data_IF_589323961643
#
_entry.id   IF_589323961643
#
_cell.length_a   1.000
_cell.length_b   1.000
_cell.length_c   1.000
_cell.angle_alpha   90.00
_cell.angle_beta   90.00
_cell.angle_gamma   90.00
#
_symmetry.space_group_name_H-M   'P 1'
#
loop_
_entity.id
_entity.type
_entity.pdbx_description
1 polymer ?
#
# COMPACT_ATOMS: atom_id res chain seq x y z
N UNK A 1 2.41 -13.53 -9.34
CA UNK A 1 2.52 -13.11 -8.53
C UNK A 1 2.44 -13.75 -6.86
N UNK A 2 2.82 -13.94 -5.89
CA UNK A 2 2.83 -14.72 -4.49
C UNK A 2 2.08 -13.72 -3.71
N UNK A 3 0.71 -14.23 -3.57
CA UNK A 3 -0.07 -13.49 -2.76
C UNK A 3 0.30 -13.86 -1.26
N UNK A 4 0.47 -12.52 -0.16
CA UNK A 4 0.84 -12.95 0.71
C UNK A 4 -0.20 -13.76 1.56
N UNK A 5 0.82 -14.46 2.49
CA UNK A 5 -0.25 -15.38 2.96
C UNK A 5 -1.44 -14.87 4.11
N UNK A 6 -2.85 -15.15 4.14
CA UNK A 6 -3.65 -14.99 4.48
C UNK A 6 -3.81 -14.67 6.48
N UNK A 7 -2.74 -15.81 6.46
CA UNK A 7 -2.45 -15.85 8.37
C UNK A 7 -1.68 -14.47 8.74
N UNK A 8 -1.54 -14.52 10.25
CA UNK A 8 -0.50 -13.70 10.87
C UNK A 8 0.74 -14.43 10.82
N UNK A 9 1.61 -13.37 10.42
CA UNK A 9 2.97 -13.98 10.61
C UNK A 9 3.96 -12.75 10.92
N UNK A 10 5.18 -13.11 10.67
CA UNK A 10 5.85 -12.35 10.90
C UNK A 10 6.81 -12.68 9.31
N UNK A 11 7.07 -11.49 9.07
CA UNK A 11 7.45 -11.52 7.13
C UNK A 11 8.98 -11.18 7.58
N UNK A 12 10.23 -11.83 7.58
CA UNK A 12 12.01 -11.47 8.39
C UNK A 12 12.67 -11.36 6.95
N UNK A 13 11.88 -11.91 5.92
CA UNK A 13 12.60 -11.67 4.11
C UNK A 13 12.14 -10.20 3.80
N UNK A 14 12.06 -9.39 4.49
CA UNK A 14 12.27 -7.78 3.98
C UNK A 14 13.26 -7.09 4.00
N UNK A 15 13.18 -6.38 3.06
CA UNK A 15 14.59 -5.19 3.09
C UNK A 15 13.72 -3.58 3.11
N UNK A 16 14.09 -2.61 3.53
CA UNK A 16 13.88 -1.55 3.23
C UNK A 16 15.31 -0.67 2.03
N UNK A 17 14.88 -0.36 1.17
CA UNK A 17 15.57 0.57 0.57
C UNK A 17 15.68 1.92 0.62
N UNK A 18 16.37 2.86 0.68
CA UNK A 18 16.19 4.19 0.36
C UNK A 18 17.30 5.15 -0.47
N UNK A 19 16.38 6.59 -1.07
CA UNK A 19 17.93 6.75 -1.97
C UNK A 19 17.59 8.45 -1.81
N UNK A 20 18.36 9.08 -1.69
CA UNK A 20 18.01 10.89 -1.51
C UNK A 20 18.22 11.24 -3.18
N UNK A 21 17.52 12.36 -3.58
CA UNK A 21 16.84 12.81 -4.90
C UNK A 21 17.00 14.36 -5.04
N UNK A 22 17.77 14.73 -5.41
CA UNK A 22 17.19 16.39 -5.09
C UNK A 22 17.95 16.84 -7.09
N UNK A 23 17.49 16.20 -7.72
CA UNK A 23 17.81 16.89 -9.24
C UNK A 23 16.79 15.91 -10.09
N UNK A 24 15.60 15.27 -9.35
CA UNK A 24 14.66 14.97 -10.19
C UNK A 24 13.00 14.91 -10.84
N UNK A 25 12.40 15.73 -11.29
CA UNK A 25 11.13 16.08 -11.39
C UNK A 25 10.06 15.08 -10.79
N UNK A 26 8.55 15.71 -10.13
CA UNK A 26 8.18 14.71 -9.32
C UNK A 26 6.89 13.87 -10.46
N UNK A 27 7.39 14.11 -11.72
CA UNK A 27 6.95 13.37 -12.99
C UNK A 27 7.51 12.14 -13.15
N UNK A 28 8.74 12.40 -12.98
CA UNK A 28 9.63 11.48 -13.32
C UNK A 28 9.41 10.26 -12.25
N UNK A 29 9.93 11.06 -11.04
CA UNK A 29 9.28 10.14 -9.38
C UNK A 29 8.33 9.34 -9.64
N UNK A 30 6.92 9.78 -10.22
CA UNK A 30 5.89 9.13 -10.08
C UNK A 30 5.84 8.21 -11.66
N UNK A 31 7.00 7.70 -12.67
CA UNK A 31 7.05 6.37 -13.47
C UNK A 31 7.66 5.81 -12.76
N UNK A 32 8.28 6.08 -11.78
CA UNK A 32 9.87 5.19 -11.24
C UNK A 32 8.69 4.53 -10.27
N UNK A 33 8.28 5.49 -9.66
CA UNK A 33 7.26 4.19 -8.32
C UNK A 33 6.33 3.41 -9.13
N UNK A 34 5.55 3.64 -10.71
CA UNK A 34 5.18 2.68 -11.46
C UNK A 34 5.67 1.42 -11.50
N UNK A 35 7.10 1.62 -12.06
CA UNK A 35 7.44 0.53 -12.54
C UNK A 35 8.20 -0.21 -11.13
N UNK A 36 8.54 0.39 -10.19
CA UNK A 36 8.74 -0.50 -8.85
C UNK A 36 7.52 -1.22 -8.71
N UNK A 37 6.84 -0.86 -8.22
CA UNK A 37 5.10 -1.37 -7.74
C UNK A 37 5.15 -2.72 -9.13
N UNK A 38 5.21 -2.32 -10.05
CA UNK A 38 5.04 -3.39 -11.73
C UNK A 38 6.15 -4.61 -11.09
N UNK A 39 7.13 -4.23 -10.32
CA UNK A 39 8.73 -5.06 -10.62
C UNK A 39 8.53 -5.93 -9.11
N UNK A 40 7.49 -5.41 -8.69
CA UNK A 40 7.34 -6.12 -7.12
C UNK A 40 7.63 -5.37 -5.90
N UNK A 41 7.51 -3.96 -5.63
CA UNK A 41 7.69 -3.38 -4.29
C UNK A 41 6.62 -3.80 -3.85
N UNK A 42 6.48 -4.11 -2.27
CA UNK A 42 5.63 -3.97 -1.59
C UNK A 42 4.89 -2.91 -1.34
N UNK A 43 5.55 -2.06 -0.75
CA UNK A 43 5.15 -0.41 -0.71
C UNK A 43 6.12 0.58 -0.96
N UNK A 44 5.52 1.62 -1.08
CA UNK A 44 7.14 3.13 -2.16
C UNK A 44 6.19 4.56 -1.56
N UNK A 45 7.19 4.96 -1.04
CA UNK A 45 6.81 6.74 -0.73
C UNK A 45 7.76 7.75 -0.61
N UNK A 46 7.49 8.82 -0.63
CA UNK A 46 7.98 9.68 -0.76
C UNK A 46 8.14 10.79 0.57
N UNK A 47 9.58 11.49 1.17
CA UNK A 47 9.29 11.51 2.48
C UNK A 47 10.26 13.32 1.66
N UNK A 48 9.61 14.31 1.50
CA UNK A 48 10.38 15.52 1.43
C UNK A 48 11.81 16.05 2.47
N UNK A 49 12.93 16.42 2.05
CA UNK A 49 13.89 16.32 2.85
C UNK A 49 15.21 17.73 2.57
N UNK A 50 15.91 18.10 3.39
CA UNK A 50 17.12 18.96 2.51
C UNK A 50 18.23 18.17 2.65
N UNK A 51 18.45 18.06 1.51
CA UNK A 51 20.13 17.27 1.57
C UNK A 51 21.07 18.85 1.79
N UNK A 52 22.77 18.61 1.80
CA UNK A 52 23.59 19.08 1.78
C UNK A 52 23.49 20.23 0.80
N UNK A 53 24.18 21.36 1.29
CA UNK A 53 24.05 22.73 0.62
C UNK A 53 22.69 23.34 0.76
N UNK A 54 21.67 22.89 1.46
CA UNK A 54 19.82 23.44 1.74
C UNK A 54 19.51 22.92 0.63
N UNK A 55 19.63 21.95 -0.08
CA UNK A 55 19.41 21.55 -1.51
C UNK A 55 18.00 21.28 -1.17
N UNK A 56 16.86 21.46 -1.51
CA UNK A 56 15.31 20.63 -1.47
C UNK A 56 15.39 19.24 -2.10
N UNK A 57 14.99 18.05 -1.59
CA UNK A 57 15.26 17.12 -2.16
C UNK A 57 13.94 15.95 -2.03
N UNK A 58 13.75 14.62 -2.07
CA UNK A 58 13.29 13.81 -2.18
C UNK A 58 13.70 11.87 -1.53
N UNK A 59 13.73 12.00 -0.55
CA UNK A 59 13.67 10.81 0.27
C UNK A 59 12.56 9.63 -0.60
N UNK A 60 13.38 8.69 -1.41
CA UNK A 60 12.40 7.54 -2.17
C UNK A 60 12.82 6.60 -0.99
N UNK A 61 11.87 5.72 -0.71
CA UNK A 61 11.83 4.68 0.44
C UNK A 61 11.19 3.74 -0.27
N UNK A 62 11.56 2.67 -0.06
CA UNK A 62 10.40 1.11 -0.81
C UNK A 62 10.90 0.22 0.55
N UNK A 63 9.83 -1.06 0.26
CA UNK A 63 9.98 -2.07 0.95
C UNK A 63 9.62 -2.97 -0.07
N UNK A 64 10.54 -4.25 -0.22
CA UNK A 64 10.15 -5.26 -1.07
C UNK A 64 10.88 -6.82 -0.32
N UNK A 65 10.66 -7.83 -1.03
CA UNK A 65 11.71 -8.80 -0.32
C UNK A 65 12.64 -8.91 -0.95
N UNK A 66 13.49 -10.10 -0.13
CA UNK A 66 14.95 -9.84 -0.26
C UNK A 66 15.00 -10.51 -2.12
N UNK A 67 14.01 -11.37 -2.33
CA UNK A 67 14.47 -12.14 -3.51
C UNK A 67 14.15 -10.61 -5.00
N UNK A 68 13.87 -9.82 -4.94
CA UNK A 68 13.71 -8.98 -5.69
C UNK A 68 14.20 -7.51 -5.75
N UNK A 69 15.35 -7.54 -4.12
CA UNK A 69 16.38 -6.37 -4.23
C UNK A 69 17.20 -5.74 -5.44
N UNK A 70 17.64 -7.16 -6.75
CA UNK A 70 18.34 -6.79 -7.65
C UNK A 70 17.81 -6.39 -8.80
N UNK A 71 16.47 -6.59 -8.95
CA UNK A 71 15.43 -6.10 -9.85
C UNK A 71 15.16 -4.07 -9.33
N UNK A 72 14.97 -4.20 -7.98
CA UNK A 72 14.59 -3.06 -7.52
C UNK A 72 15.74 -2.06 -7.77
N UNK A 73 17.27 -2.44 -7.44
CA UNK A 73 18.37 -1.72 -7.91
C UNK A 73 18.89 -1.06 -9.06
N UNK A 74 18.11 -1.96 -9.84
CA UNK A 74 18.68 -1.78 -11.75
C UNK A 74 17.69 -0.46 -11.81
N UNK A 75 16.36 -0.59 -11.44
CA UNK A 75 15.50 0.00 -11.71
C UNK A 75 15.93 1.55 -11.27
N UNK A 76 16.32 1.87 -9.91
CA UNK A 76 16.64 3.00 -9.23
C UNK A 76 17.86 3.44 -9.82
N UNK A 77 18.74 2.77 -9.97
CA UNK A 77 20.01 3.08 -10.90
C UNK A 77 19.62 3.16 -12.58
N UNK A 78 19.20 2.93 -13.29
CA UNK A 78 18.40 3.19 -14.44
C UNK A 78 17.59 4.62 -14.27
N UNK A 79 16.94 4.40 -13.89
CA UNK A 79 15.64 5.48 -13.64
C UNK A 79 15.35 6.68 -12.64
N UNK A 80 17.04 6.66 -12.00
CA UNK A 80 16.88 8.01 -11.41
C UNK A 80 18.29 8.76 -11.65
N UNK A 81 18.79 9.50 -10.90
CA UNK A 81 20.00 10.13 -11.09
C UNK A 81 21.03 10.08 -9.52
N UNK A 82 20.19 8.28 -8.90
CA UNK A 82 21.16 7.81 -7.54
C UNK A 82 22.59 7.71 -8.01
N UNK A 83 23.39 7.80 -7.31
CA UNK A 83 24.74 7.10 -7.38
C UNK A 83 25.04 6.22 -6.27
N UNK A 84 23.90 6.10 -5.26
CA UNK A 84 24.03 5.22 -4.41
C UNK A 84 23.02 4.96 -3.67
N UNK A 85 22.49 3.74 -3.38
CA UNK A 85 21.23 2.56 -2.37
C UNK A 85 21.72 2.70 -1.10
N UNK A 86 21.15 2.70 0.01
CA UNK A 86 21.11 2.44 1.33
C UNK A 86 20.06 1.31 1.30
N UNK A 87 20.65 0.53 1.91
CA UNK A 87 19.26 -1.04 2.12
C UNK A 87 19.72 -2.02 3.43
N UNK A 88 18.40 -2.10 4.25
CA UNK A 88 18.54 -3.29 5.42
C UNK A 88 17.40 -3.87 5.57
N UNK A 89 18.26 -5.27 6.14
CA UNK A 89 17.04 -5.80 5.97
C UNK A 89 15.95 -5.42 7.69
N UNK A 90 14.88 -5.75 7.34
CA UNK A 90 13.62 -5.70 8.54
C UNK A 90 12.90 -7.06 8.99
N UNK A 91 11.96 -6.93 9.24
CA UNK A 91 10.33 -7.57 9.48
C UNK A 91 9.43 -7.18 9.75
N UNK A 92 8.78 -7.22 9.11
CA UNK A 92 7.11 -6.89 9.45
C UNK A 92 5.89 -7.78 9.53
N UNK A 93 5.64 -7.67 10.83
CA UNK A 93 4.52 -7.75 11.50
C UNK A 93 3.10 -7.96 11.00
N UNK A 94 2.68 -9.19 9.98
CA UNK A 94 1.17 -9.10 9.31
C UNK A 94 0.16 -9.69 10.19
N UNK A 95 -0.82 -8.43 10.57
CA UNK A 95 -2.16 -9.23 10.53
C UNK A 95 -2.51 -10.78 9.87
N UNK A 96 -3.78 -11.03 10.43
CA UNK A 96 -3.93 -11.84 9.40
C UNK A 96 -5.33 -11.51 8.65
N UNK A 97 -5.58 -11.20 7.70
CA UNK A 97 -7.25 -11.12 6.88
C UNK A 97 -7.59 -11.80 6.21
N UNK A 98 -9.07 -11.51 6.10
CA UNK A 98 -9.70 -12.11 5.98
C UNK A 98 -10.91 -11.19 4.96
N UNK A 99 -11.59 -11.93 4.09
CA UNK A 99 -12.86 -10.86 3.25
C UNK A 99 -14.07 -11.86 3.83
N UNK A 100 -15.31 -10.37 3.49
CA UNK A 100 -16.59 -10.83 3.15
C UNK A 100 -17.25 -9.76 2.75
N UNK A 101 -18.37 -10.15 2.43
CA UNK A 101 -18.94 -8.99 1.30
C UNK A 101 -20.79 -8.54 2.47
N UNK A 102 -20.74 -6.90 1.94
CA UNK A 102 -21.89 -6.44 2.45
C UNK A 102 -22.53 -5.64 1.36
N UNK A 103 -23.92 -6.60 1.61
CA UNK A 103 -25.02 -6.02 0.60
C UNK A 103 -25.47 -4.93 1.05
N UNK A 104 -25.55 -3.56 0.25
CA UNK A 104 -25.70 -2.40 0.32
C UNK A 104 -27.23 -2.33 -0.73
N UNK A 105 -27.93 -1.37 -0.47
CA UNK A 105 -28.75 -1.19 -1.16
C UNK A 105 -27.91 -0.52 -3.01
N UNK A 106 -27.53 -0.47 -3.43
CA UNK A 106 -27.18 -0.23 -4.14
C UNK A 106 -25.40 -1.14 -5.03
N UNK A 107 -25.27 -1.99 -4.04
CA UNK A 107 -24.25 -3.64 -4.37
C UNK A 107 -23.85 -3.91 -3.72
N UNK A 108 -23.10 -4.53 -3.64
CA UNK A 108 -22.08 -5.51 -2.49
C UNK A 108 -20.75 -4.57 -2.73
N UNK A 109 -20.36 -4.61 -1.63
CA UNK A 109 -19.01 -4.26 -1.11
C UNK A 109 -18.28 -5.09 -0.63
N UNK A 110 -17.45 -5.41 -0.89
CA UNK A 110 -16.28 -6.41 -0.08
C UNK A 110 -15.72 -5.46 0.88
N UNK A 111 -15.53 -6.37 1.82
CA UNK A 111 -15.09 -5.86 3.38
C UNK A 111 -13.69 -6.75 3.99
N UNK A 112 -12.57 -6.06 4.22
CA UNK A 112 -11.55 -6.21 4.74
C UNK A 112 -11.39 -6.33 5.97
N UNK A 113 -10.80 -7.45 6.47
CA UNK A 113 -10.74 -8.00 7.73
C UNK A 113 -9.36 -8.27 8.71
N UNK A 114 -8.62 -7.14 9.24
CA UNK A 114 -7.73 -7.62 10.27
C UNK A 114 -8.23 -8.06 11.33
N UNK A 115 -6.77 -9.51 11.82
CA UNK A 115 -7.41 -10.26 13.12
C UNK A 115 -5.68 -10.63 13.48
N UNK A 116 -5.91 -10.45 14.76
CA UNK A 116 -4.62 -10.45 15.72
C UNK A 116 -5.24 -11.31 16.75
N UNK A 117 -4.38 -12.41 16.58
CA UNK A 117 -4.61 -13.48 18.03
C UNK A 117 -5.89 -14.27 18.21
N UNK A 118 -6.30 -14.19 16.70
CA UNK A 118 -8.17 -14.43 16.82
C UNK A 118 -8.99 -13.17 17.00
N UNK A 119 -8.45 -11.93 17.30
CA UNK A 119 -9.96 -11.42 17.47
C UNK A 119 -9.85 -10.22 16.38
N UNK A 120 -11.57 -10.18 15.89
CA UNK A 120 -10.76 -8.59 14.79
C UNK A 120 -10.39 -7.16 15.58
N UNK A 121 -9.29 -7.00 14.71
CA UNK A 121 -9.09 -5.34 15.43
C UNK A 121 -9.70 -4.61 14.47
N UNK A 122 -9.84 -4.99 13.21
CA UNK A 122 -10.03 -3.57 12.55
C UNK A 122 -10.79 -4.28 10.55
N UNK A 123 -11.65 -3.25 10.65
CA UNK A 123 -13.06 -3.55 9.38
C UNK A 123 -12.64 -2.35 8.57
N UNK A 124 -12.24 -2.43 7.25
CA UNK A 124 -12.79 -1.61 5.65
C UNK A 124 -12.69 -2.05 4.94
N UNK A 125 -14.07 -1.60 4.07
CA UNK A 125 -14.57 -1.54 3.13
C UNK A 125 -13.17 -1.36 1.90
N UNK A 126 -13.63 -2.08 1.11
CA UNK A 126 -12.39 -1.89 0.09
C UNK A 126 -13.12 -0.59 -0.74
N UNK A 127 -12.16 0.46 -1.20
CA UNK A 127 -12.10 1.77 -1.79
C UNK A 127 -12.68 1.63 -3.14
N UNK A 128 -11.93 0.70 -4.28
CA UNK A 128 -12.54 0.52 -5.71
C UNK A 128 -13.99 0.28 -5.48
N UNK A 129 -14.37 -0.72 -4.56
CA UNK A 129 -15.32 -1.19 -4.46
C UNK A 129 -17.13 0.25 -4.33
N UNK A 130 -16.33 0.31 -3.35
CA UNK A 130 -17.20 2.00 -2.74
C UNK A 130 -17.37 3.15 -3.80
N UNK A 131 -16.12 3.15 -4.56
CA UNK A 131 -15.95 3.93 -5.15
C UNK A 131 -16.59 3.75 -6.79
N UNK A 132 -16.63 2.63 -7.12
CA UNK A 132 -17.28 2.06 -8.25
C UNK A 132 -19.06 2.46 -8.53
N UNK A 133 -19.31 2.02 -7.01
CA UNK A 133 -20.65 2.01 -6.44
C UNK A 133 -20.85 3.91 -6.68
N UNK A 134 -20.47 4.24 -6.14
CA UNK A 134 -20.22 5.92 -6.06
C UNK A 134 -20.28 6.41 -7.45
N UNK A 135 -19.83 6.22 -8.23
CA UNK A 135 -19.80 6.27 -9.71
C UNK A 135 -20.71 5.69 -10.53
N UNK A 136 -21.13 4.87 -10.45
CA UNK A 136 -22.26 4.23 -11.15
C UNK A 136 -23.83 4.67 -10.65
N UNK A 137 -23.83 5.18 -9.36
CA UNK A 137 -25.23 5.86 -8.99
C UNK A 137 -25.24 7.46 -8.52
N UNK A 138 -23.95 7.29 -9.82
CA UNK A 138 -23.85 9.44 -9.21
C UNK A 138 -24.38 9.66 -7.88
N UNK A 139 -24.05 9.05 -6.82
CA UNK A 139 -23.91 9.89 -5.34
C UNK A 139 -22.02 9.85 -4.50
N UNK A 140 -22.13 10.65 -3.92
CA UNK A 140 -21.00 10.69 -2.93
C UNK A 140 -20.29 9.44 -1.95
N UNK A 141 -19.57 9.68 -2.57
CA UNK A 141 -18.35 8.23 -1.63
C UNK A 141 -18.59 8.02 -0.48
N UNK A 142 -18.96 9.09 0.12
CA UNK A 142 -19.07 9.61 1.25
C UNK A 142 -20.31 8.63 1.72
N UNK A 143 -21.02 8.60 0.97
CA UNK A 143 -22.84 8.34 1.52
C UNK A 143 -22.47 6.29 1.28
N UNK A 144 -21.81 5.77 0.38
CA UNK A 144 -21.64 4.73 0.10
C UNK A 144 -20.63 4.04 1.36
N UNK A 145 -20.06 4.27 1.63
CA UNK A 145 -18.97 3.98 3.41
C UNK A 145 -20.48 4.28 4.13
N UNK A 146 -21.00 5.45 4.33
CA UNK A 146 -22.03 5.27 5.32
C UNK A 146 -23.37 4.31 5.86
N UNK A 147 -23.70 3.89 4.01
CA UNK A 147 -24.33 3.12 4.29
C UNK A 147 -23.56 1.61 4.33
N UNK A 148 -22.59 1.49 3.70
CA UNK A 148 -21.02 -0.03 4.39
C UNK A 148 -21.66 -0.39 5.68
N UNK A 149 -21.35 0.45 6.50
CA UNK A 149 -21.45 0.65 7.82
C UNK A 149 -22.50 0.42 8.92
N UNK A 150 -24.04 1.16 8.12
CA UNK A 150 -25.24 0.69 8.74
C UNK A 150 -25.57 -0.38 8.22
N UNK A 151 -25.44 -0.89 7.47
CA UNK A 151 -26.02 -2.47 7.49
C UNK A 151 -24.91 -3.56 7.78
N UNK A 152 -23.70 -2.99 8.16
CA UNK A 152 -22.68 -4.21 8.86
C UNK A 152 -22.63 -4.29 10.26
N UNK A 153 -23.49 -2.55 11.11
CA UNK A 153 -24.45 -2.81 12.32
C UNK A 153 -25.38 -3.77 12.46
N UNK A 154 -26.54 -3.67 11.41
CA UNK A 154 -27.50 -4.62 11.51
C UNK A 154 -26.98 -6.13 11.39
N UNK A 155 -26.13 -6.36 10.72
CA UNK A 155 -25.77 -7.30 10.82
C UNK A 155 -25.64 -8.50 12.26
N UNK A 156 -24.58 -7.20 13.18
CA UNK A 156 -24.53 -8.36 14.33
C UNK A 156 -25.72 -7.84 15.52
N UNK A 157 -26.27 -7.94 14.96
CA UNK A 157 -27.86 -7.28 16.09
C UNK A 157 -28.83 -8.60 16.14
N UNK A 158 -28.41 -9.65 15.10
CA UNK A 158 -29.22 -11.09 14.20
C UNK A 158 -28.47 -11.86 15.29
#
# INVERSE_FOLDING_TARGET
>A
MNRPPDHEHLDEQMVKMEVNLDDISGEWLGHVMDLLFESGANDIFYTPIYMKKNRPGVLLQLLCSQQVISKMKKILFAETTTLGIRYYPLTVHRLERSFFNVNTQWGEVKMKRGIHEGLTLQQAPEYEDCRKIALQNNIPLKRVYEEVWKCLGEVKEK
#
